data_IF_735808413016
#
_entry.id   IF_735808413016
#
_cell.length_a   1.000
_cell.length_b   1.000
_cell.length_c   1.000
_cell.angle_alpha   90.00
_cell.angle_beta   90.00
_cell.angle_gamma   90.00
#
_symmetry.space_group_name_H-M   'P 1'
#
loop_
_entity.id
_entity.type
_entity.pdbx_description
1 polymer ?
#
# COMPACT_ATOMS: atom_id res chain seq x y z
N UNK A 1 -25.15 7.20 -14.31
CA UNK A 1 -25.88 8.48 -13.13
C UNK A 1 -25.46 9.61 -14.16
N UNK A 2 -26.55 9.88 -14.60
CA UNK A 2 -26.91 10.79 -15.49
C UNK A 2 -26.74 12.45 -14.57
N UNK A 3 -26.20 13.22 -14.99
CA UNK A 3 -25.77 14.48 -14.25
C UNK A 3 -27.32 15.45 -14.64
N UNK A 4 -28.70 14.99 -14.39
CA UNK A 4 -29.32 15.95 -14.16
C UNK A 4 -29.78 17.09 -13.59
N UNK A 5 -28.50 17.77 -13.01
CA UNK A 5 -28.67 18.74 -12.18
C UNK A 5 -27.23 19.76 -12.76
N UNK A 6 -27.85 21.60 -12.52
CA UNK A 6 -27.20 22.41 -13.32
C UNK A 6 -25.21 22.25 -13.57
N UNK A 7 -24.66 22.40 -14.54
CA UNK A 7 -24.05 22.88 -14.85
C UNK A 7 -22.42 22.87 -14.03
N UNK A 8 -23.13 23.99 -13.23
CA UNK A 8 -22.53 24.61 -11.89
C UNK A 8 -21.88 24.03 -11.15
N UNK A 9 -22.38 23.07 -10.39
CA UNK A 9 -22.61 21.90 -9.43
C UNK A 9 -21.68 20.98 -9.80
N UNK A 10 -21.58 20.29 -11.10
CA UNK A 10 -20.83 19.41 -11.65
C UNK A 10 -19.12 19.70 -11.91
N UNK A 11 -19.18 21.29 -11.85
CA UNK A 11 -17.94 21.85 -11.99
C UNK A 11 -17.09 21.90 -11.24
N UNK A 12 -17.66 22.42 -9.82
CA UNK A 12 -17.24 22.55 -8.78
C UNK A 12 -17.21 21.48 -8.09
N UNK A 13 -17.62 20.31 -7.35
CA UNK A 13 -17.12 18.57 -7.52
C UNK A 13 -15.91 18.20 -8.96
N UNK A 14 -15.82 18.49 -9.14
CA UNK A 14 -14.67 17.77 -10.51
C UNK A 14 -13.36 18.48 -10.19
N UNK A 15 -13.20 20.39 -9.55
CA UNK A 15 -12.52 20.68 -9.06
C UNK A 15 -11.97 20.21 -7.81
N UNK A 16 -12.96 19.93 -6.42
CA UNK A 16 -12.67 19.29 -5.25
C UNK A 16 -11.69 18.02 -5.36
N UNK A 17 -12.75 17.05 -6.58
CA UNK A 17 -11.58 16.12 -6.61
C UNK A 17 -10.11 16.15 -7.40
N UNK A 18 -10.52 16.69 -8.44
CA UNK A 18 -8.46 17.07 -8.80
C UNK A 18 -7.91 17.58 -7.68
N UNK A 19 -8.40 18.62 -7.40
CA UNK A 19 -7.78 19.61 -5.87
C UNK A 19 -7.28 17.81 -5.06
N UNK A 20 -8.13 17.46 -4.72
CA UNK A 20 -7.79 15.86 -3.60
C UNK A 20 -6.63 15.24 -4.27
N UNK A 21 -7.12 14.97 -5.50
CA UNK A 21 -5.94 13.87 -5.97
C UNK A 21 -4.31 14.48 -6.07
N UNK A 22 -4.27 16.08 -6.08
CA UNK A 22 -3.16 16.76 -6.92
C UNK A 22 -2.85 15.97 -5.46
N UNK A 23 -3.33 17.19 -3.88
CA UNK A 23 -2.58 16.89 -2.76
C UNK A 23 -2.23 15.46 -2.58
N UNK A 24 -3.35 14.64 -2.72
CA UNK A 24 -2.59 13.29 -2.24
C UNK A 24 -1.78 12.91 -2.83
N UNK A 25 -1.21 13.19 -3.99
CA UNK A 25 -0.20 12.88 -4.95
C UNK A 25 0.97 13.32 -4.32
N UNK A 26 0.87 14.89 -3.88
CA UNK A 26 2.17 15.69 -3.21
C UNK A 26 2.77 15.20 -2.31
N UNK A 27 1.44 14.51 -1.51
CA UNK A 27 1.92 14.08 -0.08
C UNK A 27 2.83 12.76 -0.35
N UNK A 28 2.18 11.80 -1.53
CA UNK A 28 2.81 10.69 -1.76
C UNK A 28 4.31 10.95 -1.91
N UNK A 29 4.20 11.82 -2.99
CA UNK A 29 5.38 11.94 -3.40
C UNK A 29 6.71 12.84 -2.22
N UNK A 30 6.23 13.36 -1.61
CA UNK A 30 7.13 14.56 -0.45
C UNK A 30 8.26 13.18 0.14
N UNK A 31 8.17 12.07 1.28
CA UNK A 31 9.04 10.82 1.15
C UNK A 31 9.82 10.91 0.49
N UNK A 32 9.45 10.37 -0.89
CA UNK A 32 10.47 10.33 -1.84
C UNK A 32 11.79 11.84 -1.95
N UNK A 33 10.97 12.39 -1.86
CA UNK A 33 11.59 13.92 -2.20
C UNK A 33 12.70 14.45 -1.21
N UNK A 34 12.02 14.05 -0.29
CA UNK A 34 12.89 14.11 1.35
C UNK A 34 14.06 13.16 1.90
N UNK A 35 14.24 11.72 0.88
CA UNK A 35 15.33 10.69 1.29
C UNK A 35 15.87 11.21 0.27
N UNK A 36 15.34 11.82 -1.10
CA UNK A 36 16.67 12.41 -2.30
C UNK A 36 17.46 13.43 -1.59
N UNK A 37 16.71 14.72 -0.64
CA UNK A 37 17.03 15.54 0.03
C UNK A 37 18.54 15.08 0.72
N UNK A 38 17.92 14.13 1.86
CA UNK A 38 19.01 13.36 2.85
C UNK A 38 20.31 12.81 2.65
N UNK A 39 19.83 12.29 0.82
CA UNK A 39 21.33 11.49 0.36
C UNK A 39 21.85 12.59 -0.03
N UNK A 40 21.66 13.80 -0.73
CA UNK A 40 22.41 14.98 -1.57
C UNK A 40 22.85 15.82 -0.46
N UNK A 41 22.08 16.05 0.52
CA UNK A 41 22.72 16.41 2.07
C UNK A 41 23.91 16.06 2.86
N UNK A 42 23.83 14.36 2.38
CA UNK A 42 24.94 13.66 3.36
C UNK A 42 24.33 13.66 4.78
N UNK A 43 23.55 13.69 5.07
CA UNK A 43 22.84 13.24 6.29
C UNK A 43 22.63 12.25 6.73
N UNK A 44 22.81 11.25 5.71
CA UNK A 44 22.59 9.66 6.05
C UNK A 44 23.72 9.07 6.69
N UNK A 45 24.02 8.21 7.26
CA UNK A 45 24.90 7.35 7.68
C UNK A 45 26.01 6.31 7.56
N UNK A 46 26.96 6.17 7.92
CA UNK A 46 28.40 5.89 7.05
C UNK A 46 27.46 4.91 5.98
N UNK A 47 26.58 4.50 5.99
CA UNK A 47 26.08 3.34 4.57
C UNK A 47 24.37 3.91 4.19
N UNK A 48 24.57 5.26 3.54
CA UNK A 48 23.91 5.69 3.13
C UNK A 48 22.64 4.54 2.30
N UNK A 49 22.52 3.48 1.19
CA UNK A 49 22.28 2.84 0.23
C UNK A 49 21.30 1.93 1.61
N UNK A 50 21.94 1.53 2.59
CA UNK A 50 21.16 0.60 3.53
C UNK A 50 20.33 1.22 4.26
N UNK A 51 20.29 3.03 4.70
CA UNK A 51 19.20 3.44 5.46
C UNK A 51 17.87 3.76 4.10
N UNK A 52 18.45 4.21 3.10
CA UNK A 52 17.43 4.29 2.23
C UNK A 52 16.80 3.19 1.73
N UNK A 53 17.23 2.47 1.73
CA UNK A 53 16.79 0.59 2.05
C UNK A 53 15.53 0.52 3.05
N UNK A 54 16.46 0.83 4.03
CA UNK A 54 15.16 1.13 4.83
C UNK A 54 13.98 1.50 5.19
N UNK A 55 14.36 3.62 4.91
CA UNK A 55 13.19 4.08 4.72
C UNK A 55 12.31 3.73 3.57
N UNK A 56 13.11 3.61 2.63
CA UNK A 56 12.02 3.12 1.35
C UNK A 56 10.71 1.89 1.86
N UNK A 57 11.39 0.82 2.57
CA UNK A 57 10.60 0.34 3.05
C UNK A 57 9.41 0.38 4.02
N UNK A 58 9.87 1.04 4.68
CA UNK A 58 9.20 1.96 6.19
C UNK A 58 7.59 2.58 5.53
N UNK A 59 8.18 3.41 4.42
CA UNK A 59 7.12 4.25 3.79
C UNK A 59 6.20 3.75 2.72
N UNK A 60 6.64 2.22 2.58
CA UNK A 60 5.95 1.57 1.70
C UNK A 60 4.96 0.60 2.24
N UNK A 61 5.40 0.29 4.08
CA UNK A 61 4.67 -0.27 4.55
C UNK A 61 3.41 1.10 5.29
N UNK A 62 3.71 2.13 5.64
CA UNK A 62 2.94 2.83 6.06
C UNK A 62 1.81 3.39 5.19
N UNK A 63 2.24 3.46 3.77
CA UNK A 63 0.65 4.22 2.22
C UNK A 63 0.59 2.58 2.39
N UNK A 64 0.76 1.47 2.80
CA UNK A 64 -0.09 0.04 2.47
C UNK A 64 -0.79 0.26 3.32
N UNK A 65 -0.36 0.30 4.82
CA UNK A 65 -1.57 0.20 5.95
C UNK A 65 -2.63 1.30 5.97
N UNK A 66 -1.87 2.33 5.56
CA UNK A 66 -3.17 3.85 5.28
C UNK A 66 -4.29 3.58 4.18
N UNK A 67 -3.61 2.45 2.98
CA UNK A 67 -4.54 2.48 1.55
C UNK A 67 -5.89 1.03 2.66
N UNK A 68 -5.42 0.76 3.46
CA UNK A 68 -5.98 -0.74 4.01
C UNK A 68 -7.27 0.17 5.06
N UNK A 69 -6.80 1.59 5.41
CA UNK A 69 -7.38 2.41 6.44
C UNK A 69 -9.00 2.80 5.52
N UNK A 70 -8.76 3.16 4.25
CA UNK A 70 -9.47 3.87 3.36
C UNK A 70 -10.63 3.42 3.66
N UNK A 71 -10.73 2.01 3.83
CA UNK A 71 -12.40 0.97 3.72
C UNK A 71 -12.81 1.57 4.66
N UNK A 72 -12.35 1.33 5.93
CA UNK A 72 -13.23 1.51 7.15
C UNK A 72 -13.60 2.86 7.49
N UNK A 73 -13.04 4.06 7.32
CA UNK A 73 -12.58 5.11 7.04
C UNK A 73 -14.20 5.83 6.59
N UNK A 74 -14.17 5.04 5.10
CA UNK A 74 -15.55 5.65 4.44
C UNK A 74 -16.70 5.28 4.70
N UNK A 75 -16.69 4.23 5.78
CA UNK A 75 -17.79 3.50 6.31
C UNK A 75 -17.82 4.33 7.52
N UNK A 76 -16.93 4.89 8.29
CA UNK A 76 -17.60 5.94 9.73
C UNK A 76 -17.97 7.29 9.34
N UNK A 77 -17.05 7.54 8.05
CA UNK A 77 -17.54 9.14 7.73
C UNK A 77 -18.69 9.35 6.52
N UNK A 78 -18.76 8.32 6.11
CA UNK A 78 -19.86 8.22 4.76
C UNK A 78 -19.28 8.70 3.47
N UNK A 79 -18.08 9.23 3.26
CA UNK A 79 -17.47 10.07 2.49
C UNK A 79 -17.01 8.68 1.41
N UNK A 80 -17.89 9.14 0.36
CA UNK A 80 -17.60 7.92 -0.77
C UNK A 80 -16.44 8.16 -1.50
N UNK A 81 -15.82 9.59 -1.50
CA UNK A 81 -14.53 9.90 -2.72
C UNK A 81 -13.02 9.70 -2.04
N UNK A 82 -13.56 9.15 -0.84
CA UNK A 82 -12.24 8.02 -0.17
C UNK A 82 -12.02 7.21 -1.28
N UNK A 83 -12.49 6.48 -1.41
CA UNK A 83 -12.48 5.21 -2.43
C UNK A 83 -11.55 5.87 -4.09
N UNK A 84 -11.67 6.53 -4.14
CA UNK A 84 -10.58 7.14 -5.36
C UNK A 84 -8.98 7.90 -4.80
N UNK A 85 -9.15 8.05 -3.26
CA UNK A 85 -7.60 7.67 -2.81
C UNK A 85 -7.01 6.72 -2.23
N UNK A 86 -7.80 5.41 -2.38
CA UNK A 86 -7.51 4.33 -1.92
C UNK A 86 -6.87 3.33 -3.16
N UNK A 87 -6.97 3.98 -4.59
CA UNK A 87 -6.24 3.36 -5.54
C UNK A 87 -5.02 3.88 -5.74
N UNK A 88 -4.59 5.49 -5.56
CA UNK A 88 -3.76 6.41 -5.49
C UNK A 88 -2.28 5.61 -4.60
N UNK A 89 -2.90 5.30 -2.87
CA UNK A 89 -2.39 4.77 -2.18
C UNK A 89 -1.96 3.56 -2.21
N UNK A 90 -2.55 2.66 -2.93
CA UNK A 90 -2.34 1.62 -3.14
C UNK A 90 -0.81 1.41 -4.41
N UNK A 91 -0.98 2.21 -5.55
CA UNK A 91 -0.17 2.39 -6.11
C UNK A 91 0.76 2.73 -5.98
N UNK A 92 1.23 3.72 -4.87
CA UNK A 92 2.15 4.09 -4.38
C UNK A 92 2.93 3.32 -3.50
N UNK A 93 2.03 2.52 -2.95
CA UNK A 93 3.00 1.53 -1.65
C UNK A 93 3.69 0.36 -2.64
N UNK A 94 2.83 0.30 -3.77
CA UNK A 94 3.86 -0.91 -4.71
C UNK A 94 4.95 0.25 -5.34
N UNK A 95 4.77 1.67 -5.51
CA UNK A 95 6.01 2.06 -6.04
C UNK A 95 7.22 2.18 -5.32
N UNK A 96 6.68 2.66 -3.98
CA UNK A 96 7.66 2.99 -2.90
C UNK A 96 8.84 0.84 -2.30
N UNK A 97 7.50 -0.06 -2.76
CA UNK A 97 8.18 -1.54 -2.77
C UNK A 97 9.04 -1.87 -3.75
N UNK A 98 8.81 -1.35 -4.88
CA UNK A 98 9.61 -1.83 -6.28
C UNK A 98 10.76 -0.33 -6.04
N UNK A 99 11.06 0.62 -5.23
CA UNK A 99 12.03 1.56 -5.14
C UNK A 99 12.75 0.92 -4.02
N UNK A 100 12.17 0.48 -3.13
CA UNK A 100 12.93 -0.29 -1.76
C UNK A 100 13.58 -1.67 -2.51
N UNK A 101 13.15 -2.35 -3.65
CA UNK A 101 14.01 -3.68 -4.21
C UNK A 101 14.89 -2.88 -5.10
N UNK A 102 14.51 -1.89 -5.63
CA UNK A 102 15.86 -0.63 -6.64
C UNK A 102 16.60 -0.25 -5.78
N UNK A 103 16.87 0.09 -4.67
CA UNK A 103 17.48 0.45 -3.74
C UNK A 103 18.66 -0.70 -3.42
N UNK A 104 18.29 -1.72 -2.81
CA UNK A 104 18.48 -3.13 -2.51
C UNK A 104 19.63 -3.28 -3.58
N UNK A 105 19.12 -3.44 -4.64
CA UNK A 105 20.02 -4.17 -5.56
C UNK A 105 21.29 -3.11 -5.96
N UNK A 106 21.03 -1.61 -5.61
CA UNK A 106 22.21 -1.10 -5.71
C UNK A 106 23.05 -1.00 -4.82
N UNK A 107 22.79 -1.23 -3.65
CA UNK A 107 23.19 -1.56 -1.74
C UNK A 107 24.53 -2.64 -2.73
N UNK A 108 23.85 -3.41 -2.92
CA UNK A 108 24.63 -4.91 -3.48
C UNK A 108 25.35 -4.68 -4.85
N UNK A 109 25.40 -3.80 -5.04
CA UNK A 109 26.21 -3.02 -6.42
C UNK A 109 25.44 -3.89 -8.07
N UNK A 110 24.34 -4.77 -7.77
CA UNK A 110 23.85 -5.43 -8.75
C UNK A 110 24.82 -7.01 -9.21
N UNK A 111 25.42 -6.85 -7.72
CA UNK A 111 26.15 -8.20 -7.94
C UNK A 111 24.61 -9.56 -8.00
N UNK A 112 24.37 -9.93 -9.20
CA UNK A 112 23.00 -11.09 -9.57
C UNK A 112 23.08 -12.05 -8.89
N UNK A 113 24.12 -12.71 -8.93
CA UNK A 113 24.39 -13.86 -8.06
C UNK A 113 23.79 -14.10 -6.38
N UNK A 114 24.80 -12.79 -5.86
CA UNK A 114 24.70 -12.58 -4.19
C UNK A 114 22.94 -12.53 -4.44
N UNK A 115 22.54 -11.72 -5.20
CA UNK A 115 21.14 -11.10 -4.74
C UNK A 115 19.85 -12.36 -4.81
N UNK A 116 20.11 -12.89 -5.88
CA UNK A 116 19.76 -14.69 -5.77
C UNK A 116 19.77 -15.27 -5.17
N UNK A 117 20.67 -15.93 -4.46
CA UNK A 117 21.50 -16.77 -3.15
C UNK A 117 20.76 -15.56 -1.75
N UNK A 118 21.06 -14.73 -1.84
CA UNK A 118 20.40 -13.88 -0.55
C UNK A 118 18.94 -14.24 -0.51
N UNK A 119 18.27 -13.82 -1.50
CA UNK A 119 16.77 -14.32 -1.51
C UNK A 119 16.28 -15.26 -0.67
N UNK A 120 16.80 -16.56 -1.62
CA UNK A 120 16.83 -18.02 -1.60
C UNK A 120 17.25 -18.20 0.34
N UNK A 121 18.26 -17.82 0.30
CA UNK A 121 18.93 -18.17 1.93
C UNK A 121 18.24 -17.52 3.01
N UNK A 122 17.45 -16.35 2.73
CA UNK A 122 17.02 -15.61 3.81
C UNK A 122 16.01 -15.62 3.92
N UNK A 123 15.28 -15.97 4.68
CA UNK A 123 13.48 -16.56 4.69
C UNK A 123 12.78 -15.36 4.62
N UNK A 124 13.00 -14.05 5.40
CA UNK A 124 12.81 -12.65 5.31
C UNK A 124 12.68 -12.32 3.89
N UNK A 125 13.78 -12.45 3.01
CA UNK A 125 13.83 -11.49 1.50
C UNK A 125 12.88 -12.77 0.84
N UNK A 126 12.86 -13.97 0.95
CA UNK A 126 11.56 -14.68 0.30
C UNK A 126 10.33 -13.97 0.96
N UNK A 127 10.01 -13.81 2.32
CA UNK A 127 8.18 -13.56 2.48
C UNK A 127 8.37 -12.24 1.77
N UNK A 128 9.39 -11.40 1.91
CA UNK A 128 9.10 -9.73 1.47
C UNK A 128 8.70 -10.09 -0.38
N UNK A 129 9.46 -11.00 -1.16
CA UNK A 129 9.33 -11.20 -2.77
C UNK A 129 8.17 -11.86 -2.48
N UNK A 130 7.34 -12.57 -1.83
CA UNK A 130 6.16 -13.08 -2.18
C UNK A 130 4.81 -12.18 -1.96
N UNK A 131 5.18 -11.36 -1.17
CA UNK A 131 4.70 -9.68 -0.64
C UNK A 131 4.48 -9.17 -1.85
N UNK A 132 5.68 -9.15 -2.63
CA UNK A 132 5.84 -8.03 -3.66
C UNK A 132 5.44 -8.59 -5.40
N UNK A 133 5.27 -9.90 -5.02
CA UNK A 133 5.01 -10.51 -6.32
C UNK A 133 3.21 -10.21 -6.40
N UNK A 134 2.75 -10.87 -5.11
CA UNK A 134 1.00 -10.14 -4.94
C UNK A 134 0.61 -8.91 -5.34
N UNK A 135 1.48 -7.95 -4.29
CA UNK A 135 1.20 -6.51 -4.41
C UNK A 135 1.47 -6.08 -6.40
N UNK A 136 2.39 -6.49 -7.06
CA UNK A 136 2.62 -6.39 -8.21
C UNK A 136 1.13 -7.02 -8.99
N UNK A 137 0.68 -8.08 -8.74
CA UNK A 137 -0.21 -8.39 -9.52
C UNK A 137 -1.41 -7.82 -8.87
N UNK A 138 -1.37 -7.42 -8.04
CA UNK A 138 -2.93 -6.22 -7.49
C UNK A 138 -2.75 -4.98 -8.30
N UNK A 139 -1.04 -4.57 -8.39
CA UNK A 139 -0.91 -3.27 -9.01
C UNK A 139 -1.45 -3.47 -10.75
N UNK A 140 -0.79 -4.32 -11.26
CA UNK A 140 -1.04 -4.30 -13.10
C UNK A 140 -2.54 -4.64 -13.31
N UNK A 141 -3.61 -5.18 -12.09
CA UNK A 141 -4.98 -5.23 -12.31
C UNK A 141 -5.50 -4.19 -11.86
N UNK A 142 -4.84 -2.64 -11.43
CA UNK A 142 -5.58 -2.10 -10.82
C UNK A 142 -6.36 -0.72 -12.20
N UNK A 143 -6.27 -1.28 -13.20
CA UNK A 143 -6.30 -0.59 -14.08
C UNK A 143 -8.39 -0.36 -14.85
N UNK A 144 -8.41 0.46 -15.56
CA UNK A 144 -10.24 -0.30 -15.70
C UNK A 144 -10.23 -1.18 -16.60
N UNK A 145 -9.30 -1.36 -17.26
CA UNK A 145 -9.51 -2.54 -18.46
C UNK A 145 -9.88 -4.05 -17.89
N UNK A 146 -9.02 -4.22 -16.41
CA UNK A 146 -9.12 -5.21 -15.85
C UNK A 146 -10.44 -5.36 -15.22
N UNK A 147 -10.89 -4.07 -14.49
CA UNK A 147 -12.55 -3.83 -14.15
C UNK A 147 -13.75 -4.36 -15.47
N UNK A 148 -13.38 -4.08 -15.99
CA UNK A 148 -13.87 -4.34 -17.26
C UNK A 148 -13.98 -5.46 -17.70
N UNK A 149 -13.23 -6.08 -17.90
CA UNK A 149 -12.47 -7.83 -18.07
C UNK A 149 -13.07 -8.42 -17.58
N UNK A 150 -12.83 -8.49 -15.92
CA UNK A 150 -12.99 -9.25 -14.58
C UNK A 150 -14.36 -9.11 -14.25
N UNK A 151 -14.95 -8.64 -14.49
CA UNK A 151 -16.16 -7.53 -13.76
C UNK A 151 -16.47 -7.34 -12.18
N UNK A 152 -17.08 -6.33 -11.59
CA UNK A 152 -16.77 -6.16 -10.56
C UNK A 152 -16.21 -7.21 -8.86
N UNK A 153 -16.97 -8.24 -9.63
CA UNK A 153 -17.13 -9.56 -8.34
C UNK A 153 -15.96 -10.43 -8.22
N UNK A 154 -15.45 -10.11 -9.32
CA UNK A 154 -14.15 -11.31 -9.46
C UNK A 154 -13.21 -10.36 -9.58
N UNK A 155 -13.10 -9.06 -9.70
CA UNK A 155 -12.24 -8.25 -9.42
C UNK A 155 -11.79 -7.50 -7.63
N UNK A 156 -13.45 -7.43 -7.35
CA UNK A 156 -13.29 -7.55 -5.71
C UNK A 156 -12.03 -8.50 -5.12
N UNK A 157 -12.98 -9.81 -5.41
CA UNK A 157 -11.75 -10.83 -4.78
C UNK A 157 -10.76 -10.97 -4.78
N UNK A 158 -10.36 -11.05 -6.23
CA UNK A 158 -9.08 -10.71 -6.29
C UNK A 158 -7.89 -9.73 -5.79
N UNK A 159 -8.87 -8.50 -5.71
CA UNK A 159 -8.16 -7.36 -4.99
C UNK A 159 -8.45 -7.62 -3.30
N UNK A 160 -9.28 -8.35 -2.61
CA UNK A 160 -8.91 -8.82 -1.37
C UNK A 160 -7.68 -9.74 -1.01
N UNK A 161 -6.98 -10.21 -1.64
CA UNK A 161 -5.71 -10.23 -1.67
C UNK A 161 -4.37 -9.43 -0.89
N UNK A 162 -4.63 -8.04 -0.92
CA UNK A 162 -4.68 -6.98 -0.57
C UNK A 162 -3.93 -7.43 1.08
N UNK A 163 -5.21 -7.98 1.65
CA UNK A 163 -5.19 -7.93 3.06
C UNK A 163 -3.73 -9.39 3.42
N UNK A 164 -3.18 -10.34 2.35
CA UNK A 164 -2.47 -11.32 2.57
C UNK A 164 -1.02 -10.49 2.10
N UNK A 165 -1.06 -9.84 1.03
CA UNK A 165 0.10 -8.69 1.14
C UNK A 165 0.51 -8.42 2.32
N UNK A 166 -0.19 -7.84 2.73
CA UNK A 166 -0.20 -6.86 3.94
C UNK A 166 0.45 -7.51 5.13
N UNK A 167 -0.43 -9.09 5.47
CA UNK A 167 0.56 -9.64 6.44
C UNK A 167 1.90 -10.46 6.00
N UNK A 168 2.06 -10.50 5.16
CA UNK A 168 3.26 -10.60 4.46
C UNK A 168 4.46 -9.34 4.65
N UNK A 169 3.81 -8.89 4.03
CA UNK A 169 5.17 -7.44 4.37
C UNK A 169 4.84 -6.97 5.96
N UNK A 170 3.90 -7.20 6.44
CA UNK A 170 4.39 -7.44 8.33
C UNK A 170 4.81 -8.18 8.56
N UNK A 171 5.05 -9.67 8.33
CA UNK A 171 5.89 -10.69 8.65
C UNK A 171 7.45 -10.19 8.30
N UNK A 172 7.30 -10.21 6.89
CA UNK A 172 9.05 -9.66 6.43
C UNK A 172 9.47 -8.29 7.40
N UNK A 173 8.64 -7.35 7.66
CA UNK A 173 9.21 -6.17 8.29
C UNK A 173 9.40 -6.62 9.94
N UNK A 174 8.56 -7.65 10.75
CA UNK A 174 9.61 -7.87 11.50
C UNK A 174 10.55 -8.73 11.71
N UNK A 175 10.36 -9.32 10.60
CA UNK A 175 11.99 -10.69 10.62
C UNK A 175 13.02 -9.33 10.39
N UNK A 176 13.07 -8.16 9.74
CA UNK A 176 13.81 -7.09 9.64
C UNK A 176 14.71 -6.47 10.84
N UNK A 177 13.17 -6.20 11.79
CA UNK A 177 13.81 -4.98 12.55
C UNK A 177 14.57 -5.87 14.21
N UNK A 178 15.23 -5.25 14.16
CA UNK A 178 16.77 -5.94 14.92
C UNK A 178 16.59 -4.59 16.80
N UNK A 179 15.99 -3.69 16.54
CA UNK A 179 16.39 -2.76 17.79
C UNK A 179 15.07 -2.14 18.32
N UNK A 180 14.36 -1.66 17.36
CA UNK A 180 13.32 -1.05 17.83
C UNK A 180 11.58 -1.61 17.35
N UNK A 181 11.04 -2.34 18.40
CA UNK A 181 9.76 -3.46 17.68
C UNK A 181 8.28 -2.27 17.90
N UNK A 182 8.44 -0.59 18.44
CA UNK A 182 7.72 -0.29 18.79
C UNK A 182 6.88 0.36 16.91
N UNK A 183 7.24 0.67 16.27
CA UNK A 183 6.53 0.63 15.29
C UNK A 183 6.04 -0.28 14.66
N UNK A 184 6.43 -1.38 14.30
CA UNK A 184 5.94 -2.71 13.96
C UNK A 184 4.71 -3.12 14.85
N UNK A 185 5.24 -3.01 16.17
CA UNK A 185 4.19 -3.09 17.21
C UNK A 185 2.16 -2.80 16.89
N UNK A 186 2.88 -0.98 16.81
CA UNK A 186 1.62 -0.43 16.59
C UNK A 186 1.72 -1.00 14.78
N UNK A 187 2.14 -0.96 13.88
CA UNK A 187 1.57 -1.51 12.60
C UNK A 187 0.64 -2.28 12.75
N UNK A 188 1.17 -3.37 13.21
CA UNK A 188 0.27 -4.78 13.53
C UNK A 188 -1.17 -4.78 14.13
N UNK A 189 -1.16 -3.92 15.32
CA UNK A 189 -2.01 -3.78 16.17
C UNK A 189 -3.29 -3.06 15.33
N UNK A 190 -2.79 -2.05 14.49
CA UNK A 190 -3.62 -1.61 13.51
C UNK A 190 -4.07 -2.04 12.71
N UNK A 191 -3.22 -2.81 11.77
CA UNK A 191 -3.46 -4.15 10.73
C UNK A 191 -4.35 -5.46 11.66
N UNK A 192 -4.16 -5.50 12.59
CA UNK A 192 -5.37 -6.58 13.26
C UNK A 192 -6.21 -6.17 13.62
N UNK A 193 -6.57 -4.58 13.86
CA UNK A 193 -8.04 -3.70 14.54
C UNK A 193 -8.80 -3.65 12.90
N UNK A 194 -7.97 -3.70 11.47
CA UNK A 194 -8.37 -3.49 10.68
C UNK A 194 -9.39 -4.85 10.06
N UNK A 195 -8.49 -5.92 10.27
CA UNK A 195 -9.04 -6.94 9.97
C UNK A 195 -10.39 -7.49 10.73
N UNK A 196 -10.07 -7.30 12.05
CA UNK A 196 -11.38 -7.60 13.25
C UNK A 196 -12.72 -6.71 12.94
N UNK A 197 -12.04 -5.39 12.71
CA UNK A 197 -13.29 -4.59 11.87
C UNK A 197 -14.00 -5.36 10.04
N UNK A 198 -13.32 -5.89 9.49
CA UNK A 198 -13.97 -6.60 8.57
C UNK A 198 -14.61 -7.77 8.94
N UNK A 199 -14.21 -8.54 9.57
CA UNK A 199 -14.93 -9.81 9.91
C UNK A 199 -16.15 -9.75 10.74
N UNK A 200 -16.02 -8.95 11.48
CA UNK A 200 -17.19 -8.60 12.07
C UNK A 200 -18.81 -8.07 11.06
N UNK A 201 -18.22 -7.52 9.72
CA UNK A 201 -19.18 -6.81 8.82
C UNK A 201 -19.91 -8.28 8.80
N UNK A 202 -18.92 -8.58 8.03
CA UNK A 202 -19.08 -10.31 7.01
C UNK A 202 -19.96 -11.14 7.84
N UNK A 203 -19.87 -11.65 9.25
CA UNK A 203 -20.40 -11.78 9.83
C UNK A 203 -21.99 -11.77 9.96
N UNK A 204 -22.10 -10.34 10.24
CA UNK A 204 -23.53 -9.58 10.16
C UNK A 204 -24.26 -9.84 8.96
N UNK A 205 -23.30 -9.39 7.69
CA UNK A 205 -24.48 -9.33 6.70
C UNK A 205 -25.00 -11.42 6.23
N UNK A 206 -24.21 -12.04 6.55
CA UNK A 206 -24.18 -13.56 6.61
C UNK A 206 -25.38 -13.87 7.52
N UNK A 207 -25.70 -13.51 8.71
CA UNK A 207 -26.90 -13.54 9.66
C UNK A 207 -28.16 -13.17 9.17
N UNK A 208 -27.95 -11.95 8.50
CA UNK A 208 -29.32 -11.11 7.87
C UNK A 208 -29.79 -12.00 6.77
N UNK A 209 -29.28 -13.55 6.25
CA UNK A 209 -29.57 -14.03 5.46
C UNK A 209 -30.52 -15.55 6.01
N UNK A 210 -29.97 -15.02 6.88
CA UNK A 210 -30.37 -17.25 7.74
C UNK A 210 -31.97 -16.80 8.28
N UNK A 211 -32.42 -15.56 8.11
CA UNK A 211 -33.45 -15.51 8.86
C UNK A 211 -35.23 -15.35 8.32
N UNK A 212 -34.88 -16.24 6.73
CA UNK A 212 -35.85 -15.83 5.75
C UNK A 212 -36.24 -17.40 5.76
#
# INVERSE_FOLDING_TARGET
YQCAWSSDVCSSDLGRVRALKLVCFLALLAPAVWMALEFQMGWLSPKPWTDLVRESGDWAMRILVLSLVVTPLRWVTRWNKLVLVRRMLGLAALYYTLLHIALWCVDLRFMWLRILIEMFVRLFLTVGLAATLLMAALGVTSNDYYIRKLGAQRWNRLHSWVYAAGALSLVHFFMEIRLDATEAALMTGFFVLLMGFRDRKSTRLNSSHTDI
#
